data_IF_947372190468
#
_entry.id   IF_947372190468
#
_cell.length_a   1.000
_cell.length_b   1.000
_cell.length_c   1.000
_cell.angle_alpha   90.00
_cell.angle_beta   90.00
_cell.angle_gamma   90.00
#
_symmetry.space_group_name_H-M   'P 1'
#
loop_
_entity.id
_entity.type
_entity.pdbx_description
1 polymer ?
#
# COMPACT_ATOMS: atom_id res chain seq x y z
N UNK A 1 -37.06 8.05 -14.13
CA UNK A 1 -35.93 8.54 -13.43
C UNK A 1 -35.20 7.07 -14.14
N UNK A 2 -33.74 7.26 -14.39
CA UNK A 2 -32.73 6.54 -15.06
C UNK A 2 -32.69 5.33 -14.00
N UNK A 3 -32.83 3.93 -14.37
CA UNK A 3 -32.95 2.78 -13.48
C UNK A 3 -31.51 2.93 -13.32
N UNK A 4 -30.69 2.66 -12.40
CA UNK A 4 -28.81 2.93 -11.93
C UNK A 4 -28.58 0.99 -13.00
N UNK A 5 -27.46 0.77 -13.39
CA UNK A 5 -27.47 -0.29 -14.29
C UNK A 5 -27.47 -1.32 -13.15
N UNK A 6 -27.66 -2.52 -13.33
CA UNK A 6 -27.66 -3.81 -12.17
C UNK A 6 -26.04 -3.69 -11.77
N UNK A 7 -26.59 -4.02 -10.50
CA UNK A 7 -25.29 -3.71 -9.36
C UNK A 7 -24.06 -5.01 -10.23
N UNK A 8 -23.14 -5.09 -10.87
CA UNK A 8 -22.43 -5.71 -11.56
C UNK A 8 -21.92 -6.27 -10.43
N UNK A 9 -22.33 -7.26 -10.00
CA UNK A 9 -21.48 -8.51 -9.51
C UNK A 9 -19.69 -8.05 -8.90
N UNK A 10 -19.42 -7.43 -8.46
CA UNK A 10 -18.28 -6.59 -7.70
C UNK A 10 -17.66 -7.82 -6.26
N UNK A 11 -18.05 -9.38 -6.61
CA UNK A 11 -17.86 -9.97 -5.65
C UNK A 11 -15.69 -10.47 -5.51
N UNK A 12 -15.81 -10.79 -4.14
CA UNK A 12 -13.95 -11.30 -4.16
C UNK A 12 -13.93 -12.33 -5.55
N UNK A 13 -12.95 -12.49 -5.52
CA UNK A 13 -12.35 -14.05 -6.25
C UNK A 13 -12.83 -15.42 -5.94
N UNK A 14 -13.70 -15.75 -6.61
CA UNK A 14 -13.79 -17.56 -5.52
C UNK A 14 -13.17 -18.48 -5.48
N UNK A 15 -11.60 -18.66 -6.10
CA UNK A 15 -10.97 -19.24 -5.89
C UNK A 15 -10.03 -19.16 -4.13
N UNK A 16 -10.02 -17.20 -4.14
CA UNK A 16 -9.26 -16.38 -2.73
C UNK A 16 -10.36 -17.22 -1.58
N UNK A 17 -11.92 -17.08 -1.53
CA UNK A 17 -12.57 -17.37 -0.60
C UNK A 17 -12.83 -18.71 -0.89
N UNK A 18 -12.70 -19.74 -1.33
CA UNK A 18 -12.58 -21.32 -1.70
C UNK A 18 -11.38 -21.84 -0.80
N UNK A 19 -9.84 -20.61 -1.03
CA UNK A 19 -8.87 -21.15 0.34
C UNK A 19 -9.14 -21.08 1.54
N UNK A 20 -9.16 -19.34 1.61
CA UNK A 20 -9.86 -19.48 3.25
C UNK A 20 -10.37 -19.87 3.70
N UNK A 21 -11.84 -21.15 3.30
CA UNK A 21 -12.49 -21.67 3.77
C UNK A 21 -11.91 -22.74 3.70
N UNK A 22 -11.28 -23.44 3.11
CA UNK A 22 -9.80 -24.97 3.22
C UNK A 22 -9.11 -24.26 4.56
N UNK A 23 -8.60 -23.33 4.88
CA UNK A 23 -7.40 -23.24 5.49
C UNK A 23 -8.21 -22.83 7.08
N UNK A 24 -9.31 -22.57 6.86
CA UNK A 24 -10.17 -22.43 8.20
C UNK A 24 -10.39 -23.89 8.85
N UNK A 25 -11.03 -24.80 8.04
CA UNK A 25 -11.51 -25.87 8.00
C UNK A 25 -11.11 -26.93 7.09
N UNK A 26 -9.84 -27.66 7.25
CA UNK A 26 -9.23 -28.29 6.26
C UNK A 26 -9.92 -29.71 6.27
N UNK A 27 -10.02 -30.58 6.82
CA UNK A 27 -11.13 -31.76 6.79
C UNK A 27 -12.33 -31.94 6.66
N UNK A 28 -13.26 -30.42 6.30
CA UNK A 28 -14.73 -30.70 6.39
C UNK A 28 -14.89 -30.14 5.17
N UNK A 29 -15.75 -31.27 4.04
CA UNK A 29 -16.47 -30.77 3.06
C UNK A 29 -17.58 -29.68 3.24
N UNK A 30 -17.95 -28.83 2.20
CA UNK A 30 -18.16 -27.34 1.95
C UNK A 30 -18.80 -27.44 0.41
N UNK A 31 -20.30 -27.26 1.15
CA UNK A 31 -21.37 -27.16 -0.52
C UNK A 31 -20.89 -26.27 -0.81
N UNK A 32 -21.21 -26.42 -2.63
CA UNK A 32 -21.58 -25.10 -3.29
C UNK A 32 -22.07 -24.34 -3.13
N UNK A 33 -24.01 -24.11 -2.59
CA UNK A 33 -24.28 -23.21 -2.35
C UNK A 33 -24.10 -22.77 -0.84
N UNK A 34 -23.13 -23.44 -0.19
CA UNK A 34 -22.57 -23.21 1.29
C UNK A 34 -21.35 -21.77 0.85
N UNK A 35 -20.75 -22.19 -0.24
CA UNK A 35 -19.65 -21.11 -0.26
C UNK A 35 -19.96 -19.97 -0.98
N UNK A 36 -21.06 -19.66 -1.86
CA UNK A 36 -21.81 -19.23 -2.61
C UNK A 36 -22.63 -18.53 -1.77
N UNK A 37 -23.12 -18.39 -0.62
CA UNK A 37 -23.79 -17.66 0.61
C UNK A 37 -22.11 -17.19 1.33
N UNK A 38 -21.32 -17.61 1.62
CA UNK A 38 -20.29 -17.24 2.36
C UNK A 38 -19.65 -15.65 1.12
N UNK A 39 -19.47 -16.05 -0.02
CA UNK A 39 -19.08 -15.01 -0.90
C UNK A 39 -20.05 -13.67 -1.24
N UNK A 40 -21.30 -14.55 -0.85
CA UNK A 40 -22.73 -13.11 -0.57
C UNK A 40 -22.34 -12.59 0.84
N UNK A 41 -21.96 -13.02 1.90
CA UNK A 41 -22.19 -12.24 3.37
C UNK A 41 -20.62 -12.00 2.96
N UNK A 42 -19.32 -12.06 2.92
CA UNK A 42 -18.25 -10.89 1.99
C UNK A 42 -18.64 -9.69 1.32
N UNK A 43 -19.57 -9.65 0.24
CA UNK A 43 -19.83 -8.57 -0.51
C UNK A 43 -20.89 -8.02 0.80
N UNK A 44 -21.63 -8.35 1.58
CA UNK A 44 -22.87 -7.88 2.16
C UNK A 44 -21.67 -7.51 3.43
N UNK A 45 -20.96 -8.00 3.98
CA UNK A 45 -20.02 -7.52 5.14
C UNK A 45 -19.34 -6.23 4.66
N UNK A 46 -19.02 -5.63 3.75
CA UNK A 46 -17.93 -5.05 2.90
C UNK A 46 -18.74 -3.66 2.91
N UNK A 47 -20.72 -3.74 2.59
CA UNK A 47 -20.96 -3.26 2.46
C UNK A 47 -21.85 -2.41 3.92
N UNK A 48 -22.15 -3.29 4.90
CA UNK A 48 -21.94 -2.87 6.23
C UNK A 48 -21.33 -2.36 6.90
N UNK A 49 -20.12 -2.59 6.64
CA UNK A 49 -18.36 -1.67 7.43
C UNK A 49 -18.80 -0.28 6.64
N UNK A 50 -18.58 -0.35 5.73
CA UNK A 50 -18.27 0.54 4.61
C UNK A 50 -20.08 1.77 4.82
N UNK A 51 -20.91 1.09 5.22
CA UNK A 51 -22.25 2.04 5.37
C UNK A 51 -22.15 3.07 6.82
N UNK A 52 -21.64 1.91 7.67
CA UNK A 52 -21.34 2.44 9.25
C UNK A 52 -20.58 3.67 9.22
N UNK A 53 -19.71 2.83 8.54
CA UNK A 53 -17.90 4.27 8.55
C UNK A 53 -18.39 5.18 7.85
N UNK A 54 -19.26 5.21 6.41
CA UNK A 54 -19.87 6.54 6.15
C UNK A 54 -20.74 7.42 6.98
N UNK A 55 -21.59 6.57 7.80
CA UNK A 55 -22.44 7.55 8.36
C UNK A 55 -21.52 8.41 9.92
N UNK A 56 -20.04 7.28 10.74
CA UNK A 56 -19.73 8.42 11.25
C UNK A 56 -18.69 9.22 10.73
N UNK A 57 -18.49 9.37 9.46
CA UNK A 57 -17.71 9.80 8.36
C UNK A 57 -18.54 11.14 8.70
N UNK A 58 -19.82 11.29 8.36
CA UNK A 58 -20.55 11.99 7.86
C UNK A 58 -20.76 13.46 9.46
N UNK A 59 -21.05 12.04 10.26
CA UNK A 59 -21.59 12.51 11.79
C UNK A 59 -20.33 13.62 12.05
N UNK A 60 -18.93 13.27 11.99
CA UNK A 60 -18.06 14.22 12.29
C UNK A 60 -18.02 14.93 11.38
N UNK A 61 -18.39 15.63 10.49
CA UNK A 61 -18.48 16.43 9.52
C UNK A 61 -17.30 16.24 8.32
N UNK A 62 -16.74 15.27 8.04
CA UNK A 62 -15.54 14.44 6.97
C UNK A 62 -16.20 14.04 5.71
N UNK A 63 -15.81 15.16 4.73
CA UNK A 63 -15.81 14.02 3.54
C UNK A 63 -15.21 12.86 2.85
N UNK A 64 -14.09 12.40 4.00
CA UNK A 64 -13.19 11.61 3.40
C UNK A 64 -13.23 10.52 4.50
N UNK A 65 -13.76 9.21 4.10
CA UNK A 65 -13.95 8.02 5.28
C UNK A 65 -12.10 7.74 5.63
N UNK A 66 -11.49 8.06 7.29
CA UNK A 66 -10.07 7.96 7.40
C UNK A 66 -10.58 6.77 7.92
N UNK A 67 -9.52 6.06 8.36
CA UNK A 67 -9.29 4.57 8.90
C UNK A 67 -10.29 4.68 10.41
N UNK A 68 -9.82 5.70 11.07
CA UNK A 68 -9.91 5.81 12.31
C UNK A 68 -11.80 5.51 12.37
N UNK A 69 -12.49 5.88 11.64
CA UNK A 69 -14.17 5.69 10.91
C UNK A 69 -14.33 4.70 10.65
N UNK A 70 -13.36 3.89 10.25
CA UNK A 70 -13.52 2.06 10.21
C UNK A 70 -13.20 1.26 11.44
N UNK A 71 -12.50 2.12 12.10
CA UNK A 71 -12.15 1.39 13.52
C UNK A 71 -13.84 1.39 14.30
N UNK A 72 -13.95 2.26 14.46
CA UNK A 72 -15.16 3.25 15.43
C UNK A 72 -16.64 1.98 14.48
N UNK A 73 -16.79 1.78 13.31
CA UNK A 73 -17.37 1.08 12.79
C UNK A 73 -17.48 -0.52 13.34
N UNK A 74 -16.15 -0.88 13.76
CA UNK A 74 -15.82 -2.69 13.75
C UNK A 74 -16.37 -2.66 14.95
N UNK A 75 -15.86 -1.26 15.77
CA UNK A 75 -16.45 -1.63 17.50
C UNK A 75 -17.64 -1.25 17.64
N UNK A 76 -18.91 -0.49 17.06
CA UNK A 76 -19.92 -0.10 16.71
C UNK A 76 -20.87 -1.64 16.28
N UNK A 77 -20.17 -1.69 15.56
CA UNK A 77 -20.62 -3.42 15.10
C UNK A 77 -20.61 -4.85 15.64
N UNK A 78 -19.50 -4.35 17.18
CA UNK A 78 -18.98 -5.25 17.51
C UNK A 78 -18.01 -6.20 17.36
N UNK A 79 -17.31 -6.05 16.51
CA UNK A 79 -16.26 -6.43 15.60
C UNK A 79 -15.25 -6.15 16.37
N UNK A 80 -14.86 -5.96 17.73
CA UNK A 80 -13.83 -5.29 18.27
C UNK A 80 -12.16 -6.18 18.53
N UNK A 81 -12.23 -7.49 18.15
CA UNK A 81 -11.10 -8.17 17.97
C UNK A 81 -10.59 -8.09 17.00
N UNK A 82 -11.19 -7.69 16.07
CA UNK A 82 -10.35 -7.07 14.72
C UNK A 82 -9.58 -5.80 14.85
N UNK A 83 -9.49 -5.06 15.30
CA UNK A 83 -9.03 -3.79 15.31
C UNK A 83 -7.74 -3.80 15.79
N UNK A 84 -7.08 -4.60 16.64
CA UNK A 84 -5.70 -5.04 17.44
C UNK A 84 -5.01 -5.39 16.20
N UNK A 85 -5.28 -6.13 15.45
CA UNK A 85 -4.43 -7.00 14.45
C UNK A 85 -4.47 -5.99 13.18
N UNK A 86 -5.79 -4.98 13.21
CA UNK A 86 -6.15 -4.07 11.82
C UNK A 86 -4.65 -3.30 12.04
N UNK A 87 -4.78 -2.45 13.23
CA UNK A 87 -3.88 -1.76 13.65
C UNK A 87 -2.25 -2.43 13.58
N UNK A 88 -2.30 -3.23 13.93
CA UNK A 88 -0.86 -4.14 14.05
C UNK A 88 -0.37 -4.09 12.54
N UNK A 89 -1.41 -4.43 11.84
CA UNK A 89 -0.84 -4.55 10.10
C UNK A 89 -0.71 -3.13 9.44
N UNK A 90 -1.45 -2.51 10.26
CA UNK A 90 -1.51 -0.96 9.10
C UNK A 90 0.50 0.16 9.66
N UNK A 91 0.42 -0.09 10.93
CA UNK A 91 1.93 -0.19 11.70
C UNK A 91 2.92 -0.53 11.14
N UNK A 92 2.88 -2.21 10.81
CA UNK A 92 4.24 -2.92 10.09
C UNK A 92 4.10 -2.35 8.85
N UNK A 93 3.12 -2.33 7.76
CA UNK A 93 3.09 -1.17 6.37
C UNK A 93 3.91 0.32 6.85
N UNK A 94 3.84 0.86 7.55
CA UNK A 94 3.98 2.16 7.46
C UNK A 94 5.42 1.91 7.84
N UNK A 95 6.15 0.73 8.76
CA UNK A 95 7.48 0.92 8.75
C UNK A 95 8.20 0.02 7.72
N UNK A 96 7.91 -0.15 7.20
CA UNK A 96 8.16 -1.17 5.62
C UNK A 96 8.57 0.10 4.97
N UNK A 97 7.66 1.11 4.36
CA UNK A 97 7.92 2.13 3.46
C UNK A 97 8.51 3.12 4.26
N UNK A 98 9.11 3.21 5.67
CA UNK A 98 10.08 3.88 6.13
C UNK A 98 11.33 3.67 5.53
N UNK A 99 11.44 2.43 6.27
CA UNK A 99 12.57 1.61 5.87
C UNK A 99 13.32 1.93 4.17
N UNK A 100 12.29 1.01 3.84
CA UNK A 100 12.23 1.81 2.27
C UNK A 100 12.72 2.84 1.62
N UNK A 101 12.41 3.92 2.21
CA UNK A 101 12.64 5.27 1.81
C UNK A 101 13.93 5.34 2.46
N UNK A 102 14.38 5.16 3.72
CA UNK A 102 15.96 5.16 4.18
C UNK A 102 16.63 4.34 3.28
N UNK A 103 16.63 3.56 2.91
CA UNK A 103 17.71 2.54 2.55
C UNK A 103 17.96 2.99 1.05
N UNK A 104 16.43 3.42 0.25
CA UNK A 104 16.94 4.20 -1.28
C UNK A 104 17.61 5.78 -1.11
N UNK A 105 17.18 6.31 0.29
CA UNK A 105 17.97 7.74 0.45
C UNK A 105 19.83 7.45 0.84
N UNK A 106 19.79 6.44 1.48
CA UNK A 106 21.89 5.73 1.74
C UNK A 106 21.94 5.64 0.51
N UNK A 107 21.26 4.97 -0.34
CA UNK A 107 22.04 4.42 -1.52
C UNK A 107 22.50 5.74 -2.49
N UNK A 108 21.18 6.65 -2.51
CA UNK A 108 21.94 7.87 -3.51
C UNK A 108 22.43 8.89 -2.66
N UNK A 109 23.04 8.69 -1.33
CA UNK A 109 24.00 9.47 -1.10
C UNK A 109 25.43 8.76 -1.21
N UNK A 110 24.92 7.05 -1.12
CA UNK A 110 26.79 6.50 -1.40
C UNK A 110 27.08 6.66 -2.72
N UNK A 111 26.00 6.71 -3.98
CA UNK A 111 26.27 7.31 -5.32
C UNK A 111 26.75 7.95 -5.46
N UNK A 112 26.25 9.20 -4.54
CA UNK A 112 26.78 10.66 -4.79
C UNK A 112 28.17 10.56 -4.33
N UNK A 113 28.52 10.20 -3.14
CA UNK A 113 29.82 10.30 -2.56
C UNK A 113 31.24 9.79 -3.33
N UNK A 114 30.79 8.59 -4.12
CA UNK A 114 31.59 7.53 -5.07
C UNK A 114 31.46 8.67 -6.36
N UNK A 115 30.59 9.12 -6.73
CA UNK A 115 31.09 9.81 -7.93
C UNK A 115 32.13 11.57 -7.55
N UNK A 116 31.68 11.77 -6.46
CA UNK A 116 32.40 13.08 -6.06
C UNK A 116 34.06 12.33 -5.41
N UNK A 117 34.44 11.21 -5.38
CA UNK A 117 35.92 10.75 -4.88
C UNK A 117 36.26 10.76 -6.58
N UNK A 118 35.37 9.46 -7.36
CA UNK A 118 36.15 9.89 -8.62
C UNK A 118 36.53 10.41 -9.74
N UNK A 119 35.82 11.92 -9.21
CA UNK A 119 36.06 13.44 -9.63
C UNK A 119 37.46 14.03 -9.12
N UNK A 120 37.61 13.92 -8.01
CA UNK A 120 38.82 14.36 -7.51
C UNK A 120 40.10 13.37 -7.65
N UNK A 121 40.37 12.16 -8.22
CA UNK A 121 41.01 11.49 -8.50
C UNK A 121 41.76 11.34 -10.05
N UNK A 122 40.85 12.92 -10.66
CA UNK A 122 41.77 13.07 -11.91
C UNK A 122 42.65 14.23 -11.65
N UNK A 123 43.98 13.70 -12.48
CA UNK A 123 44.90 14.37 -12.17
C UNK A 123 45.10 15.26 -12.87
N UNK A 124 45.15 16.37 -12.37
CA UNK A 124 45.61 17.78 -13.83
C UNK A 124 46.56 17.96 -14.68
N UNK A 125 46.21 17.54 -15.44
CA UNK A 125 47.43 17.25 -16.58
C UNK A 125 47.28 18.70 -17.60
N UNK A 126 47.96 19.47 -16.58
CA UNK A 126 47.81 21.37 -17.29
C UNK A 126 48.59 21.49 -18.20
N UNK A 127 49.46 20.64 -19.48
CA UNK A 127 50.60 21.44 -19.79
C UNK A 127 50.14 22.68 -21.08
N UNK A 128 50.38 23.73 -20.58
CA UNK A 128 50.22 24.60 -21.90
C UNK A 128 51.20 24.38 -22.46
N UNK A 129 50.28 24.61 -23.61
CA UNK A 129 51.79 24.37 -24.73
C UNK A 129 51.77 25.33 -25.30
N UNK A 130 53.26 26.46 -25.45
CA UNK A 130 53.11 27.48 -25.60
C UNK A 130 53.93 27.33 -27.02
N UNK A 131 52.97 28.46 -27.97
CA UNK A 131 53.48 28.79 -29.26
C UNK A 131 54.81 29.06 -29.50
N UNK A 132 55.75 28.31 -30.58
CA UNK A 132 57.14 28.98 -30.75
C UNK A 132 56.92 30.53 -31.22
N UNK A 133 58.22 31.01 -30.59
CA UNK A 133 58.95 32.48 -31.03
C UNK A 133 59.27 32.41 -32.02
N UNK A 134 59.10 33.66 -33.46
CA UNK A 134 59.35 33.96 -34.27
C UNK A 134 60.94 34.42 -33.86
N UNK A 135 62.12 33.92 -34.15
CA UNK A 135 64.08 34.40 -34.30
C UNK A 135 63.49 35.37 -35.58
N UNK A 136 64.02 36.82 -35.29
CA UNK A 136 64.72 37.41 -36.47
C UNK A 136 65.50 38.23 -35.75
N UNK A 137 66.52 38.86 -36.00
CA UNK A 137 67.52 38.48 -37.99
C UNK A 137 67.68 37.36 -37.86
#
# INVERSE_FOLDING_TARGET
MAEAPPDDDVTLPRAAVNKMIKEMIPNVRVSNDARELILNCCTEFIHLVSSEANEICNRQLKKTILPEHVFQALQGLGFTSYIEENKRRASTRLENLVEQEELQQLQQAAALQQQRQQSQSLPSSSSVVQPPARQMP
#
